data_IF_314336978840
#
_entry.id   IF_314336978840
#
_cell.length_a   1.000
_cell.length_b   1.000
_cell.length_c   1.000
_cell.angle_alpha   90.00
_cell.angle_beta   90.00
_cell.angle_gamma   90.00
#
_symmetry.space_group_name_H-M   'P 1'
#
loop_
_entity.id
_entity.type
_entity.pdbx_description
1 polymer ?
#
# COMPACT_ATOMS: atom_id res chain seq x y z
N UNK A 1 13.06 -28.57 -57.36
CA UNK A 1 12.58 -28.69 -56.01
C UNK A 1 12.83 -28.56 -54.98
N UNK A 2 14.32 -28.25 -54.67
CA UNK A 2 14.82 -28.01 -53.71
C UNK A 2 14.67 -26.39 -53.28
N UNK A 3 15.05 -25.57 -54.23
CA UNK A 3 14.58 -23.79 -54.56
C UNK A 3 13.53 -23.43 -53.82
N UNK A 4 12.13 -24.00 -53.54
CA UNK A 4 10.78 -23.95 -52.97
C UNK A 4 10.62 -24.96 -51.86
N UNK A 5 11.63 -25.80 -51.56
CA UNK A 5 11.58 -26.12 -50.32
C UNK A 5 12.33 -25.05 -49.11
N UNK A 6 13.72 -24.55 -49.77
CA UNK A 6 14.45 -23.28 -49.35
C UNK A 6 13.44 -22.28 -49.14
N UNK A 7 12.92 -21.82 -50.11
CA UNK A 7 12.10 -20.25 -49.73
C UNK A 7 10.82 -20.73 -48.67
N UNK A 8 9.67 -22.19 -48.82
CA UNK A 8 9.14 -22.34 -47.84
C UNK A 8 9.48 -22.34 -46.16
N UNK A 9 10.84 -22.93 -46.12
CA UNK A 9 11.61 -22.85 -44.73
C UNK A 9 11.69 -21.71 -44.43
N UNK A 10 12.97 -20.69 -45.15
CA UNK A 10 12.96 -19.19 -44.84
C UNK A 10 11.80 -18.89 -44.36
N UNK A 11 10.37 -19.19 -45.13
CA UNK A 11 9.28 -18.16 -44.80
C UNK A 11 9.01 -18.52 -43.37
N UNK A 12 9.05 -19.84 -42.88
CA UNK A 12 7.83 -20.61 -41.61
C UNK A 12 9.40 -19.88 -41.00
N UNK A 13 10.51 -20.05 -40.81
CA UNK A 13 11.77 -19.61 -40.06
C UNK A 13 10.98 -18.26 -39.39
N UNK A 14 11.08 -17.01 -40.32
CA UNK A 14 10.79 -15.97 -40.20
C UNK A 14 9.78 -15.82 -39.11
N UNK A 15 8.74 -16.37 -39.73
CA UNK A 15 7.14 -16.79 -38.84
C UNK A 15 7.69 -17.26 -37.11
N UNK A 16 8.55 -18.18 -37.08
CA UNK A 16 8.39 -18.64 -35.58
C UNK A 16 9.30 -17.68 -35.10
N UNK A 17 10.38 -16.58 -35.91
CA UNK A 17 11.07 -15.50 -35.10
C UNK A 17 10.10 -14.47 -34.77
N UNK A 18 9.01 -14.24 -35.60
CA UNK A 18 7.73 -13.03 -35.16
C UNK A 18 7.40 -13.48 -34.33
N UNK A 19 6.43 -14.56 -33.80
CA UNK A 19 6.02 -15.58 -33.14
C UNK A 19 6.57 -15.71 -31.47
N UNK A 20 7.87 -15.99 -31.38
CA UNK A 20 8.49 -15.92 -30.44
C UNK A 20 9.03 -14.25 -29.94
N UNK A 21 9.46 -13.13 -30.94
CA UNK A 21 9.32 -11.88 -30.47
C UNK A 21 7.76 -11.88 -29.71
N UNK A 22 6.16 -12.02 -30.72
CA UNK A 22 5.92 -11.50 -29.76
C UNK A 22 5.01 -12.30 -28.27
N UNK A 23 5.51 -13.63 -28.45
CA UNK A 23 5.52 -14.03 -26.76
C UNK A 23 6.58 -13.41 -25.67
N UNK A 24 7.82 -12.88 -26.19
CA UNK A 24 8.18 -12.16 -25.27
C UNK A 24 8.24 -11.06 -24.72
N UNK A 25 7.36 -10.20 -25.93
CA UNK A 25 6.70 -8.77 -25.68
C UNK A 25 5.57 -9.10 -24.49
N UNK A 26 4.82 -9.84 -25.04
CA UNK A 26 3.30 -9.83 -23.91
C UNK A 26 4.01 -10.33 -22.43
N UNK A 27 4.87 -11.56 -22.34
CA UNK A 27 5.75 -11.48 -20.95
C UNK A 27 6.32 -10.37 -20.54
N UNK A 28 6.61 -9.60 -21.20
CA UNK A 28 7.69 -8.15 -20.91
C UNK A 28 6.37 -7.52 -20.56
N UNK A 29 5.26 -7.47 -21.30
CA UNK A 29 4.42 -6.79 -20.48
C UNK A 29 3.50 -7.21 -19.27
N UNK A 30 3.51 -8.67 -18.85
CA UNK A 30 2.86 -9.51 -17.81
C UNK A 30 3.66 -8.36 -16.32
N UNK A 31 5.40 -8.66 -16.93
CA UNK A 31 6.51 -8.27 -15.90
C UNK A 31 6.53 -7.00 -15.60
N UNK A 32 6.12 -6.34 -16.34
CA UNK A 32 5.89 -4.61 -15.99
C UNK A 32 4.69 -4.45 -15.52
N UNK A 33 3.29 -5.43 -15.38
CA UNK A 33 2.18 -4.94 -14.83
C UNK A 33 2.39 -5.83 -13.35
N UNK A 34 2.62 -6.87 -13.46
CA UNK A 34 2.82 -6.88 -11.86
C UNK A 34 4.09 -6.51 -11.09
N UNK A 35 5.48 -5.54 -11.53
CA UNK A 35 5.74 -4.93 -10.94
C UNK A 35 5.24 -3.76 -10.32
N UNK A 36 4.25 -3.03 -11.52
CA UNK A 36 3.47 -1.70 -10.63
C UNK A 36 2.45 -2.39 -9.87
N UNK A 37 1.93 -3.43 -9.80
CA UNK A 37 1.09 -4.44 -8.81
C UNK A 37 1.80 -4.52 -7.53
N UNK A 38 2.92 -4.76 -7.52
CA UNK A 38 3.52 -5.14 -7.13
C UNK A 38 4.16 -3.57 -5.89
N UNK A 39 4.81 -2.45 -6.31
CA UNK A 39 4.59 -1.36 -6.00
C UNK A 39 3.71 -0.55 -5.22
N UNK A 40 2.76 -1.11 -5.45
CA UNK A 40 1.38 0.32 -5.08
C UNK A 40 0.40 -1.04 -4.11
N UNK A 41 0.87 -2.47 -3.92
CA UNK A 41 -0.48 -3.43 -3.13
C UNK A 41 -0.09 -3.04 -1.94
N UNK A 42 0.42 -2.78 -1.53
CA UNK A 42 1.20 -2.01 0.13
C UNK A 42 2.20 -1.12 0.53
N UNK A 43 2.11 -0.28 1.45
CA UNK A 43 2.56 0.77 1.62
C UNK A 43 2.47 0.97 3.57
N UNK A 44 3.54 1.04 4.21
CA UNK A 44 4.07 1.36 5.57
C UNK A 44 4.74 2.15 6.18
N UNK A 45 4.76 2.91 7.38
CA UNK A 45 5.54 3.63 7.80
C UNK A 45 5.43 5.38 8.10
N UNK A 46 6.39 5.76 8.88
CA UNK A 46 6.05 7.27 9.27
C UNK A 46 5.48 8.02 8.00
N UNK A 47 4.42 8.95 8.78
CA UNK A 47 3.59 9.71 7.73
C UNK A 47 4.96 10.59 6.60
N UNK A 48 6.20 11.25 7.46
CA UNK A 48 6.66 12.13 6.97
C UNK A 48 7.82 11.61 5.89
N UNK A 49 7.80 10.21 6.14
CA UNK A 49 8.73 9.28 5.10
C UNK A 49 8.01 8.49 4.14
N UNK A 50 6.69 8.21 3.78
CA UNK A 50 6.05 7.75 3.18
C UNK A 50 6.40 7.58 1.34
N UNK A 51 6.70 8.68 1.21
CA UNK A 51 7.00 9.07 -0.17
C UNK A 51 8.42 8.60 -0.53
N UNK A 52 9.41 8.34 0.23
CA UNK A 52 10.59 7.90 0.40
C UNK A 52 10.27 6.30 -0.02
N UNK A 53 9.51 5.50 1.41
CA UNK A 53 9.25 3.98 1.64
C UNK A 53 8.69 3.97 -0.12
N UNK A 54 7.46 4.61 -0.27
CA UNK A 54 6.94 4.32 -1.99
C UNK A 54 8.32 4.17 -2.86
N UNK A 55 8.98 4.94 -3.06
CA UNK A 55 10.16 5.72 -4.39
C UNK A 55 11.02 4.12 -3.97
N UNK A 56 11.64 3.97 -2.26
CA UNK A 56 12.41 2.59 -2.42
C UNK A 56 11.59 1.52 -2.63
N UNK A 57 10.26 1.10 -2.47
CA UNK A 57 9.77 -0.24 -3.37
C UNK A 57 9.58 -0.38 -4.83
N UNK A 58 9.60 1.07 -5.49
CA UNK A 58 9.59 0.81 -6.68
C UNK A 58 10.69 0.41 -7.74
N UNK A 59 12.03 1.01 -7.06
CA UNK A 59 13.54 0.97 -7.37
C UNK A 59 13.68 -0.55 -7.31
N UNK A 60 13.36 -1.10 -5.89
CA UNK A 60 13.30 -2.64 -5.84
C UNK A 60 12.86 -3.42 -6.08
N UNK A 61 11.84 -3.29 -7.06
CA UNK A 61 10.56 -3.77 -7.77
C UNK A 61 10.96 -3.75 -9.43
N UNK A 62 11.54 -3.03 -9.52
CA UNK A 62 12.26 -2.48 -10.79
C UNK A 62 13.20 -3.88 -11.26
N UNK A 63 13.79 -3.77 -10.93
CA UNK A 63 15.40 -5.29 -10.85
C UNK A 63 14.97 -6.09 -11.14
N UNK A 64 13.34 -6.70 -10.36
CA UNK A 64 13.28 -8.15 -10.31
C UNK A 64 12.29 -8.85 -11.43
N UNK A 65 13.33 -10.13 -11.31
CA UNK A 65 12.22 -10.91 -12.82
C UNK A 65 11.08 -11.68 -12.23
N UNK A 66 10.67 -12.10 -13.59
CA UNK A 66 9.08 -12.64 -13.26
C UNK A 66 9.20 -13.52 -12.36
N UNK A 67 9.88 -14.19 -12.04
CA UNK A 67 9.80 -15.89 -11.08
C UNK A 67 10.20 -14.91 -9.88
N UNK A 68 10.92 -14.17 -9.68
CA UNK A 68 10.85 -13.46 -8.10
C UNK A 68 9.44 -12.79 -7.88
N UNK A 69 9.47 -11.88 -9.05
CA UNK A 69 8.18 -11.26 -8.75
C UNK A 69 6.41 -11.99 -8.47
N UNK A 70 6.50 -13.52 -9.30
CA UNK A 70 5.68 -14.53 -8.73
C UNK A 70 5.50 -14.88 -7.57
N UNK A 71 6.88 -15.13 -6.75
CA UNK A 71 6.95 -15.35 -5.61
C UNK A 71 6.39 -14.09 -4.58
N UNK A 72 7.01 -12.78 -4.64
CA UNK A 72 6.46 -11.92 -4.22
C UNK A 72 5.09 -11.60 -4.25
N UNK A 73 4.38 -11.63 -5.02
CA UNK A 73 2.68 -11.89 -5.27
C UNK A 73 2.35 -12.89 -4.69
N UNK A 74 2.41 -14.42 -4.49
CA UNK A 74 2.00 -15.47 -4.10
C UNK A 74 2.19 -14.93 -2.17
N UNK A 75 3.36 -14.28 -2.26
CA UNK A 75 3.54 -14.29 -0.43
C UNK A 75 2.72 -12.78 -0.09
N UNK A 76 2.11 -12.25 -0.26
CA UNK A 76 1.63 -10.64 -0.16
C UNK A 76 0.43 -10.73 -0.99
N UNK A 77 0.23 -10.48 -2.02
CA UNK A 77 -0.72 -10.09 -2.35
C UNK A 77 -1.86 -10.77 -2.59
N UNK A 78 -1.48 -12.41 -3.63
CA UNK A 78 -2.66 -13.45 -3.43
C UNK A 78 -2.20 -14.34 -2.10
N UNK A 79 -3.63 -14.36 -1.48
CA UNK A 79 -3.65 -15.32 0.03
C UNK A 79 -4.66 -16.21 -0.20
N UNK A 80 -4.45 -17.41 0.28
CA UNK A 80 -6.07 -18.09 1.10
C UNK A 80 -6.37 -17.22 1.72
N UNK A 81 -7.67 -17.86 1.77
CA UNK A 81 -8.89 -17.29 2.72
C UNK A 81 -8.71 -17.72 4.05
N UNK A 82 -7.82 -16.90 4.80
CA UNK A 82 -7.94 -17.57 6.50
C UNK A 82 -8.93 -17.09 7.03
N UNK A 83 -9.51 -18.60 7.70
CA UNK A 83 -10.86 -18.74 8.58
C UNK A 83 -11.30 -18.02 10.04
N UNK A 84 -10.25 -16.99 10.39
CA UNK A 84 -9.66 -16.98 11.37
C UNK A 84 -9.98 -14.85 11.48
N UNK A 85 -9.87 -14.78 12.38
CA UNK A 85 -10.67 -13.16 12.37
C UNK A 85 -9.49 -11.98 12.49
N UNK A 86 -9.03 -10.74 11.53
CA UNK A 86 -8.46 -10.17 11.20
C UNK A 86 -6.93 -9.74 12.35
N UNK A 87 -6.34 -10.50 12.28
CA UNK A 87 -4.64 -10.49 13.10
C UNK A 87 -4.32 -9.32 12.97
N UNK A 88 -3.68 -8.80 14.47
CA UNK A 88 -2.98 -7.31 14.42
C UNK A 88 -2.59 -6.75 13.56
N UNK A 89 -2.46 -5.97 12.76
CA UNK A 89 -1.66 -4.95 12.36
C UNK A 89 -0.88 -4.68 13.47
N UNK A 90 0.44 -5.64 13.24
CA UNK A 90 1.54 -4.95 14.81
C UNK A 90 2.34 -4.08 14.10
N UNK A 91 1.66 -3.09 14.53
CA UNK A 91 2.65 -1.69 14.01
C UNK A 91 3.52 -1.56 15.13
N UNK A 92 5.25 -2.27 14.53
CA UNK A 92 6.47 -1.94 15.32
C UNK A 92 7.19 -0.66 14.88
N UNK A 93 6.22 0.69 15.44
CA UNK A 93 6.82 2.24 15.32
C UNK A 93 7.11 2.59 16.83
N UNK A 94 7.71 2.74 17.07
CA UNK A 94 7.73 4.20 18.41
C UNK A 94 6.36 4.58 18.62
N UNK A 95 5.93 4.28 20.05
CA UNK A 95 4.68 5.33 20.33
C UNK A 95 4.24 6.34 19.73
N UNK A 96 5.54 7.39 19.58
CA UNK A 96 5.44 8.80 19.37
C UNK A 96 5.39 9.11 17.76
N UNK A 97 5.48 8.40 16.97
CA UNK A 97 6.04 8.78 15.13
C UNK A 97 4.04 8.06 14.51
N UNK A 98 3.73 9.04 13.88
CA UNK A 98 1.85 9.13 13.47
C UNK A 98 2.94 8.28 12.15
N UNK A 99 2.56 6.95 12.13
CA UNK A 99 2.19 6.29 11.01
C UNK A 99 1.11 5.57 10.32
N UNK A 100 1.56 5.47 9.10
CA UNK A 100 -0.01 5.03 7.82
C UNK A 100 0.83 3.59 7.88
N UNK A 101 -0.45 2.59 7.25
CA UNK A 101 -0.35 1.71 6.55
C UNK A 101 -1.42 1.38 5.81
N UNK A 102 -1.53 0.54 4.67
CA UNK A 102 -2.25 0.22 3.64
C UNK A 102 -1.62 -1.05 3.24
N UNK A 103 -2.81 -2.11 3.30
CA UNK A 103 -2.36 -3.38 2.75
C UNK A 103 -3.48 -3.65 1.85
N UNK A 104 -3.57 -4.23 0.11
CA UNK A 104 -4.20 -4.70 -0.63
C UNK A 104 -4.23 -6.43 -1.30
N UNK A 105 -5.09 -7.07 -0.80
CA UNK A 105 -5.24 -8.30 -0.81
C UNK A 105 -6.04 -8.63 -1.78
N UNK A 106 -6.00 -10.07 -2.73
CA UNK A 106 -6.93 -11.00 -3.22
C UNK A 106 -6.79 -12.24 -2.27
N UNK A 107 -7.99 -12.16 -1.71
CA UNK A 107 -8.29 -13.57 -0.65
C UNK A 107 -8.88 -14.69 -1.87
N UNK A 108 -8.29 -15.63 -2.13
CA UNK A 108 -8.71 -16.86 -2.75
C UNK A 108 -9.47 -18.15 -1.91
N UNK A 109 -10.37 -18.79 -1.94
CA UNK A 109 -10.46 -19.92 -1.74
C UNK A 109 -9.28 -20.94 -1.47
N UNK A 110 -9.00 -22.20 -0.92
CA UNK A 110 -7.88 -22.48 -1.08
C UNK A 110 -7.39 -23.44 -2.50
N UNK A 111 -8.79 -23.94 -3.11
CA UNK A 111 -8.88 -24.49 -4.13
C UNK A 111 -8.35 -23.83 -5.21
N UNK A 112 -8.91 -22.17 -5.51
CA UNK A 112 -8.45 -21.33 -6.39
C UNK A 112 -6.92 -21.06 -6.03
N UNK A 113 -6.31 -20.59 -4.84
CA UNK A 113 -4.91 -20.48 -4.31
C UNK A 113 -4.30 -21.00 -4.36
N UNK A 114 -4.45 -22.88 -4.83
CA UNK A 114 -3.80 -23.39 -5.60
C UNK A 114 -3.83 -23.74 -6.76
N UNK A 115 -5.03 -23.87 -7.58
CA UNK A 115 -4.81 -23.34 -8.92
C UNK A 115 -3.95 -22.31 -9.44
N UNK A 116 -4.51 -21.09 -9.00
CA UNK A 116 -3.93 -20.13 -9.42
C UNK A 116 -1.89 -19.91 -8.89
N UNK A 117 -1.83 -20.33 -8.11
CA UNK A 117 -0.03 -21.12 -7.92
C UNK A 117 0.68 -21.85 -8.61
N UNK A 118 -0.36 -22.78 -8.91
CA UNK A 118 0.25 -23.78 -10.20
C UNK A 118 0.31 -23.22 -11.41
N UNK A 119 -0.37 -22.42 -11.53
CA UNK A 119 -0.54 -21.78 -13.15
C UNK A 119 -0.03 -20.40 -13.26
N UNK A 120 0.43 -19.57 -11.88
CA UNK A 120 1.66 -18.72 -12.65
C UNK A 120 3.29 -19.70 -11.96
N UNK A 121 3.67 -20.74 -11.56
CA UNK A 121 5.15 -21.16 -11.88
C UNK A 121 4.70 -22.09 -13.06
N UNK A 122 3.58 -22.04 -13.81
CA UNK A 122 3.84 -22.89 -15.00
C UNK A 122 4.09 -21.49 -16.09
N UNK A 123 3.73 -20.12 -15.96
CA UNK A 123 4.23 -19.17 -16.38
C UNK A 123 5.33 -19.11 -16.58
N UNK A 124 6.52 -18.99 -15.17
CA UNK A 124 7.60 -19.19 -14.83
C UNK A 124 8.31 -20.10 -15.73
N UNK A 125 8.15 -21.13 -15.44
CA UNK A 125 8.69 -22.57 -16.46
C UNK A 125 8.63 -22.26 -17.85
N UNK A 126 7.46 -21.88 -18.57
CA UNK A 126 7.23 -21.12 -20.06
C UNK A 126 7.91 -20.19 -20.48
N UNK A 127 8.35 -18.94 -19.77
CA UNK A 127 9.36 -17.99 -19.89
C UNK A 127 10.44 -18.03 -20.25
N UNK A 128 10.82 -19.34 -18.98
CA UNK A 128 12.24 -19.56 -19.30
C UNK A 128 12.48 -20.44 -20.25
N UNK A 129 11.59 -21.74 -20.52
CA UNK A 129 11.85 -22.21 -21.77
C UNK A 129 11.38 -21.47 -23.08
N UNK A 130 10.83 -20.81 -23.29
CA UNK A 130 10.78 -19.76 -24.51
C UNK A 130 12.43 -19.04 -24.29
N UNK A 131 12.96 -18.60 -23.33
CA UNK A 131 14.27 -17.79 -23.35
C UNK A 131 15.23 -18.61 -23.37
N UNK A 132 15.82 -19.79 -22.75
CA UNK A 132 16.54 -20.39 -22.61
C UNK A 132 16.90 -21.81 -23.21
N UNK A 133 15.49 -22.12 -23.73
CA UNK A 133 15.43 -23.88 -24.21
C UNK A 133 14.75 -23.91 -25.87
N UNK A 134 14.24 -23.02 -25.91
CA UNK A 134 13.36 -23.09 -27.12
C UNK A 134 14.51 -23.53 -28.52
N UNK A 135 15.68 -23.05 -28.67
CA UNK A 135 16.56 -23.41 -29.83
C UNK A 135 17.16 -24.87 -29.53
N UNK A 136 16.94 -25.23 -28.09
CA UNK A 136 17.47 -26.53 -28.09
C UNK A 136 16.57 -27.64 -28.21
N UNK A 137 15.30 -27.15 -28.21
CA UNK A 137 13.89 -28.36 -29.00
C UNK A 137 13.30 -28.02 -29.89
N UNK A 138 13.40 -27.17 -30.71
CA UNK A 138 13.30 -27.32 -32.09
C UNK A 138 14.65 -26.56 -33.17
N UNK A 139 14.37 -27.53 -34.20
CA UNK A 139 15.32 -27.50 -35.07
C UNK A 139 14.83 -26.62 -36.06
N UNK A 140 15.16 -24.95 -36.07
CA UNK A 140 14.84 -24.10 -36.74
C UNK A 140 15.42 -24.16 -38.52
N UNK A 141 16.45 -25.54 -38.17
CA UNK A 141 16.86 -25.32 -39.72
C UNK A 141 16.27 -26.46 -40.42
N UNK A 142 15.29 -27.15 -40.47
CA UNK A 142 14.28 -27.97 -40.87
C UNK A 142 13.04 -27.14 -40.80
N UNK A 143 11.99 -27.90 -41.63
CA UNK A 143 10.58 -27.84 -42.61
C UNK A 143 9.62 -28.23 -41.16
N UNK A 144 10.18 -29.23 -40.41
CA UNK A 144 9.39 -30.15 -39.34
C UNK A 144 9.65 -28.74 -37.91
N UNK A 145 10.71 -29.02 -37.96
CA UNK A 145 11.29 -28.47 -36.52
C UNK A 145 10.64 -26.69 -37.01
N UNK A 146 10.72 -25.91 -38.01
CA UNK A 146 9.92 -24.78 -37.62
C UNK A 146 8.80 -24.99 -37.37
N UNK A 147 7.83 -26.20 -38.34
CA UNK A 147 6.42 -26.39 -38.39
C UNK A 147 5.59 -26.01 -36.46
N UNK A 148 6.68 -27.43 -35.95
CA UNK A 148 6.62 -27.70 -34.52
C UNK A 148 6.62 -26.24 -33.42
N UNK A 149 7.63 -25.61 -34.32
CA UNK A 149 8.06 -24.29 -33.14
C UNK A 149 6.66 -23.05 -33.40
N UNK A 150 6.12 -22.93 -34.50
CA UNK A 150 5.31 -22.44 -34.70
C UNK A 150 4.10 -22.87 -33.96
N UNK A 151 3.25 -23.60 -34.33
CA UNK A 151 2.16 -24.47 -33.14
C UNK A 151 2.33 -24.24 -31.38
N UNK A 152 4.01 -24.72 -31.13
CA UNK A 152 4.40 -24.48 -29.97
C UNK A 152 4.43 -23.24 -29.40
N UNK A 153 4.86 -22.15 -30.22
CA UNK A 153 4.57 -20.70 -30.03
C UNK A 153 3.23 -20.36 -30.12
N UNK A 154 2.36 -20.61 -30.68
CA UNK A 154 0.78 -20.19 -30.71
C UNK A 154 0.11 -20.93 -29.88
N UNK A 155 0.47 -21.81 -28.78
CA UNK A 155 -0.13 -22.62 -27.87
C UNK A 155 0.24 -21.53 -26.34
N UNK A 156 1.62 -20.93 -26.44
CA UNK A 156 2.51 -20.53 -25.73
C UNK A 156 1.78 -19.35 -25.48
N UNK A 157 1.78 -18.48 -26.61
CA UNK A 157 1.25 -17.25 -26.77
C UNK A 157 -0.19 -17.04 -26.36
N UNK A 158 -1.37 -17.70 -26.87
CA UNK A 158 -2.58 -17.87 -26.31
C UNK A 158 -2.61 -18.44 -24.53
N UNK A 159 -1.32 -18.94 -24.07
CA UNK A 159 -1.20 -19.24 -22.67
C UNK A 159 -0.88 -18.10 -21.65
N UNK A 160 0.11 -17.13 -22.25
CA UNK A 160 0.94 -16.21 -21.54
C UNK A 160 -0.24 -14.98 -21.93
N UNK A 161 -1.31 -15.11 -22.82
CA UNK A 161 -2.37 -13.90 -23.18
C UNK A 161 -3.69 -14.05 -21.96
N UNK A 162 -3.85 -15.59 -21.59
CA UNK A 162 -4.78 -15.34 -20.78
C UNK A 162 -4.50 -15.26 -19.52
N UNK A 163 -3.43 -15.57 -18.85
CA UNK A 163 -2.54 -15.13 -17.36
C UNK A 163 -2.29 -13.58 -17.59
N UNK A 164 -1.88 -13.21 -18.62
CA UNK A 164 -2.19 -11.78 -18.96
C UNK A 164 -3.78 -10.70 -18.57
N UNK A 165 -4.43 -11.77 -19.05
CA UNK A 165 -6.02 -10.69 -18.75
C UNK A 165 -6.11 -11.17 -17.53
N UNK A 166 -5.90 -12.19 -16.83
CA UNK A 166 -6.43 -12.23 -15.38
C UNK A 166 -5.88 -11.38 -14.61
N UNK A 167 -4.02 -10.96 -15.09
CA UNK A 167 -3.79 -10.06 -14.17
C UNK A 167 -4.23 -8.84 -14.11
N UNK A 168 -4.11 -8.32 -15.27
CA UNK A 168 -5.26 -7.12 -15.87
C UNK A 168 -6.75 -7.05 -14.98
N UNK A 169 -6.80 -8.13 -15.24
CA UNK A 169 -8.56 -7.81 -14.03
C UNK A 169 -8.03 -7.79 -12.94
N UNK A 170 -7.45 -7.75 -12.05
CA UNK A 170 -6.42 -7.99 -10.73
C UNK A 170 -6.29 -6.07 -10.69
N UNK A 171 -5.49 -5.76 -11.33
CA UNK A 171 -5.26 -4.53 -11.96
C UNK A 171 -6.02 -3.62 -11.52
N UNK A 172 -6.98 -3.84 -12.55
CA UNK A 172 -7.88 -2.93 -12.59
C UNK A 172 -8.92 -3.13 -11.07
N UNK A 173 -9.15 -4.18 -10.60
CA UNK A 173 -9.69 -3.88 -9.33
C UNK A 173 -8.80 -3.40 -8.30
N UNK A 174 -7.61 -3.77 -8.45
CA UNK A 174 -6.42 -3.04 -7.46
C UNK A 174 -6.89 -1.28 -7.07
N UNK A 175 -6.95 -0.94 -8.57
CA UNK A 175 -6.58 0.61 -8.83
C UNK A 175 -7.91 1.02 -8.89
N UNK A 176 -9.58 0.48 -8.69
CA UNK A 176 -10.44 0.87 -8.67
C UNK A 176 -10.60 1.09 -6.60
N UNK A 177 -9.80 -0.27 -6.24
CA UNK A 177 -10.04 -0.16 -4.51
C UNK A 177 -9.31 1.18 -3.79
N UNK A 178 -8.43 1.07 -4.75
CA UNK A 178 -7.30 2.46 -4.39
C UNK A 178 -7.94 3.74 -4.55
N UNK A 179 -8.46 4.27 -5.69
CA UNK A 179 -9.85 4.84 -5.62
C UNK A 179 -10.34 5.69 -5.27
N UNK A 180 -11.43 4.23 -4.49
CA UNK A 180 -12.46 4.67 -3.55
C UNK A 180 -11.93 4.77 -2.24
N UNK A 181 -10.44 3.90 -1.73
CA UNK A 181 -9.97 4.66 -0.32
C UNK A 181 -9.79 5.78 -0.51
N UNK A 182 -8.96 6.48 -1.35
CA UNK A 182 -8.21 8.22 -1.67
C UNK A 182 -9.73 8.66 -1.66
N UNK A 183 -10.94 8.51 -2.23
CA UNK A 183 -12.24 8.94 -1.89
C UNK A 183 -12.52 9.28 -0.70
N UNK A 184 -12.33 8.16 0.31
CA UNK A 184 -12.66 7.88 1.85
C UNK A 184 -11.60 9.06 2.27
N UNK A 185 -10.68 8.82 2.36
CA UNK A 185 -9.77 9.71 2.78
C UNK A 185 -10.09 11.05 3.02
N UNK A 186 -10.44 11.01 1.73
CA UNK A 186 -10.46 12.78 1.05
C UNK A 186 -11.99 13.35 1.83
N UNK A 187 -13.07 12.38 2.09
CA UNK A 187 -13.95 12.81 2.76
C UNK A 187 -14.00 13.44 3.87
N UNK A 188 -14.99 14.27 4.21
CA UNK A 188 -15.06 15.02 5.25
C UNK A 188 -15.42 14.13 6.73
N UNK A 189 -16.45 13.38 6.34
CA UNK A 189 -16.31 12.40 7.13
C UNK A 189 -14.88 11.59 7.70
N UNK A 190 -14.27 11.08 6.82
CA UNK A 190 -12.75 10.40 7.60
C UNK A 190 -12.17 11.33 8.16
N UNK A 191 -12.30 12.62 7.79
CA UNK A 191 -11.38 14.23 8.76
C UNK A 191 -12.13 14.25 10.14
N UNK A 192 -13.52 14.48 10.10
CA UNK A 192 -14.33 14.25 11.20
C UNK A 192 -13.90 13.25 12.71
N UNK A 193 -13.93 11.83 11.99
CA UNK A 193 -13.66 10.54 12.98
C UNK A 193 -12.49 10.19 13.28
N UNK A 194 -11.58 10.63 12.09
CA UNK A 194 -10.37 9.86 12.57
C UNK A 194 -9.29 10.99 12.76
N UNK A 195 -9.66 12.15 11.94
CA UNK A 195 -8.18 13.59 12.67
C UNK A 195 -9.25 14.51 13.39
N UNK A 196 -10.07 14.07 13.32
CA UNK A 196 -10.81 15.17 14.72
C UNK A 196 -11.54 14.57 15.89
N UNK A 197 -11.50 12.91 15.38
CA UNK A 197 -11.77 12.02 16.31
C UNK A 197 -13.24 12.40 16.89
N UNK A 198 -14.06 12.56 16.14
CA UNK A 198 -15.58 13.19 16.50
C UNK A 198 -16.25 12.35 15.78
N UNK A 199 -17.35 11.54 16.30
CA UNK A 199 -18.25 10.89 15.75
C UNK A 199 -19.42 11.23 14.97
N UNK A 200 -20.29 10.95 14.63
CA UNK A 200 -21.48 11.03 13.81
C UNK A 200 -22.34 11.56 14.53
N UNK A 201 -22.71 11.08 15.56
CA UNK A 201 -23.33 11.86 16.95
C UNK A 201 -22.88 12.77 18.17
N UNK A 202 -22.06 13.42 17.04
CA UNK A 202 -20.92 14.43 17.98
C UNK A 202 -20.32 13.66 19.29
N UNK A 203 -20.12 13.01 19.33
CA UNK A 203 -19.68 12.31 20.22
C UNK A 203 -18.20 12.68 19.84
N UNK A 204 -17.50 13.26 21.44
CA UNK A 204 -15.81 12.93 20.91
C UNK A 204 -15.24 11.93 21.64
N UNK A 205 -13.82 11.25 21.15
CA UNK A 205 -13.25 10.29 21.51
C UNK A 205 -11.70 10.97 21.77
N UNK A 206 -11.69 11.56 23.05
CA UNK A 206 -10.57 12.28 23.31
C UNK A 206 -8.90 12.24 23.42
N UNK A 207 -9.02 11.02 23.59
CA UNK A 207 -7.52 10.05 23.26
C UNK A 207 -7.44 10.16 21.81
N UNK A 208 -7.92 10.29 21.06
CA UNK A 208 -7.76 10.30 19.60
C UNK A 208 -7.86 11.55 19.17
N UNK A 209 -8.39 12.72 19.61
CA UNK A 209 -8.48 13.94 18.79
C UNK A 209 -7.96 14.81 18.78
N UNK A 210 -7.78 15.19 16.90
CA UNK A 210 -6.64 16.08 17.12
C UNK A 210 -6.20 17.63 17.48
N UNK A 211 -7.23 17.77 18.58
CA UNK A 211 -7.14 19.06 19.51
C UNK A 211 -6.13 18.34 20.81
N UNK A 212 -6.66 17.30 21.10
CA UNK A 212 -5.55 16.84 22.46
C UNK A 212 -3.76 16.63 21.98
N UNK A 213 -3.80 16.46 20.33
CA UNK A 213 -2.63 15.85 19.73
C UNK A 213 -1.86 17.34 19.85
N UNK A 214 -2.60 18.07 19.39
CA UNK A 214 -2.22 19.66 19.11
C UNK A 214 -1.76 20.82 20.89
N UNK A 215 -2.63 20.14 21.75
CA UNK A 215 -2.82 20.36 23.40
C UNK A 215 -1.32 19.84 23.34
N UNK A 216 -0.98 18.30 23.47
CA UNK A 216 0.36 18.15 23.92
C UNK A 216 1.31 18.83 22.92
N UNK A 217 1.49 18.76 21.57
CA UNK A 217 2.46 19.34 21.16
C UNK A 217 2.86 20.87 21.31
N UNK A 218 1.77 21.24 21.73
CA UNK A 218 1.85 22.75 22.46
C UNK A 218 2.39 22.66 23.71
N UNK A 219 2.36 22.07 24.59
CA UNK A 219 2.91 21.54 25.67
C UNK A 219 4.29 21.32 25.41
N UNK A 220 4.93 20.45 24.46
CA UNK A 220 6.12 20.27 24.36
C UNK A 220 6.91 21.14 24.07
N UNK A 221 6.19 22.46 23.42
CA UNK A 221 6.71 23.94 23.14
C UNK A 221 7.27 24.82 23.99
N UNK A 222 5.44 24.90 24.75
CA UNK A 222 5.49 25.94 25.53
C UNK A 222 5.69 25.58 26.87
N UNK A 223 5.57 24.52 27.65
CA UNK A 223 5.98 24.43 29.28
C UNK A 223 6.81 24.32 30.04
N UNK A 224 7.42 25.70 30.62
CA UNK A 224 8.06 25.75 31.96
C UNK A 224 7.63 25.22 33.33
N UNK A 225 8.25 24.22 33.56
CA UNK A 225 8.68 23.07 34.60
C UNK A 225 7.26 22.26 34.61
N UNK A 226 6.72 21.85 33.37
CA UNK A 226 6.13 20.70 32.82
C UNK A 226 4.56 21.19 32.40
N UNK A 227 4.56 22.34 32.94
CA UNK A 227 2.97 23.54 33.21
C UNK A 227 3.34 24.48 31.78
N UNK A 228 2.18 24.47 30.50
CA UNK A 228 1.87 25.32 29.78
C UNK A 228 0.81 26.18 29.84
N UNK A 229 0.90 27.31 29.49
CA UNK A 229 -0.14 28.00 29.73
C UNK A 229 -1.19 27.61 29.03
N UNK A 230 -2.73 27.59 29.08
CA UNK A 230 -3.74 27.65 28.21
C UNK A 230 -4.08 28.71 26.84
N UNK A 231 -3.56 29.60 27.78
CA UNK A 231 -3.80 31.09 26.98
C UNK A 231 -2.78 31.18 25.80
N UNK A 232 -1.19 30.42 25.73
CA UNK A 232 -0.04 30.32 24.90
C UNK A 232 -0.35 29.59 23.97
N UNK A 233 -0.86 27.82 24.41
CA UNK A 233 -1.17 27.25 23.22
C UNK A 233 -2.35 27.33 22.52
N UNK A 234 -3.36 28.18 23.20
CA UNK A 234 -4.07 28.43 22.03
C UNK A 234 -4.03 29.27 21.13
N UNK A 235 -3.17 30.44 21.25
CA UNK A 235 -2.64 31.18 20.25
C UNK A 235 -1.69 30.23 19.39
N UNK A 236 -0.71 29.32 20.03
CA UNK A 236 -0.03 28.69 19.49
C UNK A 236 -0.72 27.77 18.24
N UNK A 237 -1.85 26.74 18.76
CA UNK A 237 -2.33 25.98 17.95
C UNK A 237 -3.38 26.86 17.30
N UNK A 238 -3.65 28.14 17.37
CA UNK A 238 -4.61 29.00 16.39
C UNK A 238 -3.89 28.89 14.94
N UNK A 239 -2.70 29.57 15.22
CA UNK A 239 -1.85 29.87 14.12
C UNK A 239 -1.67 29.43 13.12
N UNK A 240 -1.04 28.12 14.18
CA UNK A 240 -0.91 26.32 13.35
C UNK A 240 -1.77 25.65 12.51
N UNK A 241 -3.28 25.49 13.65
CA UNK A 241 -4.12 24.65 13.10
C UNK A 241 -5.41 25.32 13.01
N UNK A 242 -5.46 26.01 12.58
CA UNK A 242 -6.75 26.83 12.05
C UNK A 242 -8.47 26.46 12.33
N UNK A 243 -7.97 24.72 12.24
CA UNK A 243 -9.66 23.62 12.14
C UNK A 243 -9.65 23.40 13.48
N UNK A 244 -8.34 23.93 14.55
CA UNK A 244 -8.84 23.17 16.10
C UNK A 244 -9.42 24.07 16.50
N UNK A 245 -10.40 24.26 16.71
CA UNK A 245 -11.40 25.35 17.09
C UNK A 245 -12.05 24.64 18.62
N UNK A 246 -12.34 25.21 19.61
CA UNK A 246 -12.81 24.29 20.87
C UNK A 246 -14.56 23.90 20.25
N UNK A 247 -15.43 24.99 19.86
CA UNK A 247 -16.58 25.00 19.17
C UNK A 247 -16.67 23.53 18.51
N UNK A 248 -15.94 23.15 18.04
CA UNK A 248 -15.65 21.78 16.91
C UNK A 248 -16.36 20.59 18.13
N UNK A 249 -15.55 20.81 19.02
CA UNK A 249 -15.77 19.72 20.50
C UNK A 249 -16.90 20.16 21.19
N UNK A 250 -17.69 20.50 20.56
CA UNK A 250 -18.87 21.18 21.87
C UNK A 250 -18.21 21.89 23.10
N UNK A 251 -17.25 22.40 23.10
CA UNK A 251 -16.70 23.18 24.23
C UNK A 251 -16.80 24.60 23.97
N UNK A 252 -16.77 25.70 24.57
CA UNK A 252 -16.82 27.35 24.86
C UNK A 252 -15.42 27.62 25.15
N UNK A 253 -14.37 27.05 25.30
CA UNK A 253 -13.26 27.78 25.64
C UNK A 253 -12.40 26.96 25.67
N UNK A 254 -10.72 27.25 25.11
CA UNK A 254 -9.87 25.98 25.45
C UNK A 254 -9.82 25.12 26.67
N UNK A 255 -9.80 26.05 28.10
CA UNK A 255 -10.11 25.57 29.22
C UNK A 255 -10.72 24.59 29.49
N UNK A 256 -11.88 24.57 28.60
CA UNK A 256 -13.21 23.79 29.03
C UNK A 256 -12.73 22.07 28.07
N UNK A 257 -12.19 22.37 26.92
CA UNK A 257 -11.14 21.04 25.98
C UNK A 257 -10.22 20.73 27.22
N UNK A 258 -9.34 21.31 27.50
CA UNK A 258 -8.34 20.79 28.61
C UNK A 258 -9.23 19.80 29.77
N UNK A 259 -10.24 20.33 30.10
CA UNK A 259 -11.11 19.99 31.31
C UNK A 259 -11.76 18.38 31.09
N UNK A 260 -12.63 18.76 29.82
CA UNK A 260 -13.76 17.51 29.16
C UNK A 260 -12.65 16.20 28.38
N UNK A 261 -11.39 16.59 28.17
CA UNK A 261 -10.50 15.52 27.93
C UNK A 261 -9.92 14.33 28.82
N UNK A 262 -9.94 15.37 30.19
CA UNK A 262 -9.96 14.48 31.12
C UNK A 262 -8.46 13.67 30.76
N UNK A 263 -7.66 14.11 29.91
CA UNK A 263 -6.25 13.92 29.67
C UNK A 263 -5.20 14.52 30.34
N UNK A 264 -5.23 16.00 30.84
CA UNK A 264 -4.52 16.99 31.11
C UNK A 264 -4.99 17.39 32.88
N UNK A 265 -4.09 17.44 33.20
CA UNK A 265 -4.33 18.56 34.75
C UNK A 265 -4.44 19.44 34.23
N UNK A 266 -4.88 20.47 35.04
CA UNK A 266 -5.50 21.72 34.75
C UNK A 266 -5.48 22.92 36.27
N UNK A 267 -4.31 23.82 36.07
CA UNK A 267 -4.09 24.49 37.69
C UNK A 267 -4.14 25.60 37.20
N UNK A 268 -4.49 26.91 38.57
CA UNK A 268 -4.30 27.88 38.42
C UNK A 268 -2.89 28.56 38.84
N UNK A 269 -2.38 29.44 38.14
CA UNK A 269 -0.98 30.14 38.61
C UNK A 269 -1.54 31.41 38.72
N UNK A 270 -1.08 31.75 39.89
CA UNK A 270 -0.39 33.40 40.08
C UNK A 270 0.55 33.91 40.06
N UNK A 271 0.82 34.39 38.86
CA UNK A 271 1.88 35.45 38.17
C UNK A 271 1.66 36.69 38.08
N UNK A 272 2.49 37.55 38.79
CA UNK A 272 2.23 39.09 38.80
C UNK A 272 0.86 40.18 39.35
N UNK A 273 0.19 38.84 39.91
CA UNK A 273 -0.84 38.80 40.40
C UNK A 273 -2.10 38.91 39.02
N UNK A 274 -1.62 38.08 38.00
CA UNK A 274 -2.67 37.42 37.05
C UNK A 274 -3.11 36.47 37.40
N UNK A 275 -4.23 35.50 36.97
CA UNK A 275 -4.32 34.58 37.53
C UNK A 275 -4.08 33.75 36.21
N UNK A 276 -3.67 32.63 35.95
CA UNK A 276 -2.92 32.02 34.83
C UNK A 276 -3.39 30.47 34.68
N UNK A 277 -4.26 30.29 33.71
CA UNK A 277 -4.83 28.53 33.36
C UNK A 277 -3.42 27.90 32.90
N UNK A 278 -3.15 27.07 33.68
CA UNK A 278 -1.95 26.05 33.22
C UNK A 278 -2.33 24.53 32.71
N UNK A 279 -2.14 23.91 32.59
CA UNK A 279 -2.48 22.81 31.65
C UNK A 279 -0.74 21.63 32.24
N UNK A 280 -1.44 20.04 31.98
CA UNK A 280 -0.15 19.11 32.04
C UNK A 280 -0.48 18.09 31.49
N UNK A 281 0.03 16.94 30.88
CA UNK A 281 -0.57 15.46 30.74
C UNK A 281 -0.43 14.93 32.14
N UNK A 282 -1.52 14.09 32.62
CA UNK A 282 -1.65 12.68 33.61
C UNK A 282 -0.48 12.20 33.34
N UNK A 283 0.06 11.77 34.33
CA UNK A 283 1.04 10.52 34.22
C UNK A 283 -0.28 9.48 34.18
N UNK A 284 0.29 8.53 32.90
CA UNK A 284 -0.41 7.45 32.96
C UNK A 284 -0.16 6.69 33.59
N UNK A 285 -0.83 5.72 34.63
CA UNK A 285 -0.55 4.92 35.92
C UNK A 285 -0.01 3.99 34.77
N UNK A 286 0.04 3.36 33.90
CA UNK A 286 0.50 2.24 32.93
C UNK A 286 2.19 2.00 32.86
N UNK A 287 2.75 2.80 33.22
CA UNK A 287 4.48 3.01 32.95
C UNK A 287 5.04 2.40 33.96
N UNK A 288 4.45 1.99 34.92
CA UNK A 288 4.98 1.32 36.13
C UNK A 288 4.88 -0.31 36.58
N UNK A 289 5.35 -0.61 35.74
CA UNK A 289 5.81 -2.58 36.38
C UNK A 289 6.40 -2.96 34.79
#
# INVERSE_FOLDING_TARGET
MTTLSDDAQQTLQREVQRLLGRCLLRLQQYERLIKAMMAHHEISGPVHALEAVQAAKIDNTAGKTLGTLVGDLLGSYVVPVEIDPPGKVTTSSPEDVPSFAMKMQLSLPNADFTRVKRDLKELVLLRNNLVHHFIDQHDLWSLDGCRSAHDALVLAYNRIDIHFEELRGWAEDMEKSRRFLASVIQSDMFREQVVNGIATDSTVTWPAAGVVSALREAAGELAVDGWASVAEASRWITERYSDYLPVKYGCSSWRQVVHESRIFELRYFELDGKRSARYREKLNSANTC
#
